data_IF_466523499342
#
_entry.id   IF_466523499342
#
_cell.length_a   1.000
_cell.length_b   1.000
_cell.length_c   1.000
_cell.angle_alpha   90.00
_cell.angle_beta   90.00
_cell.angle_gamma   90.00
#
_symmetry.space_group_name_H-M   'P 1'
#
loop_
_entity.id
_entity.type
_entity.pdbx_description
1 polymer ?
#
# COMPACT_ATOMS: atom_id res chain seq x y z
N UNK A 1 31.31 -38.55 20.55
CA UNK A 1 31.72 -37.29 20.90
C UNK A 1 31.14 -36.43 20.43
N UNK A 2 30.39 -35.61 20.65
CA UNK A 2 29.24 -34.40 19.87
C UNK A 2 30.58 -33.59 19.10
N UNK A 3 30.16 -33.27 18.11
CA UNK A 3 30.90 -32.03 17.59
C UNK A 3 29.88 -30.70 17.00
N UNK A 4 29.89 -29.80 17.69
CA UNK A 4 28.82 -28.78 17.42
C UNK A 4 28.80 -27.85 16.49
N UNK A 5 27.86 -27.67 15.99
CA UNK A 5 27.08 -26.75 15.06
C UNK A 5 27.45 -24.70 15.28
N UNK A 6 28.03 -24.09 14.29
CA UNK A 6 28.04 -22.66 15.30
C UNK A 6 26.92 -21.98 14.23
N UNK A 7 25.97 -21.66 15.57
CA UNK A 7 24.99 -20.32 15.73
C UNK A 7 25.30 -19.66 14.96
N UNK A 8 24.31 -19.67 13.60
CA UNK A 8 24.51 -18.58 12.62
C UNK A 8 23.57 -16.90 13.88
N UNK A 9 24.06 -16.12 14.20
CA UNK A 9 23.76 -14.77 14.78
C UNK A 9 22.74 -14.33 13.77
N UNK A 10 21.92 -14.40 14.28
CA UNK A 10 20.28 -13.53 13.14
C UNK A 10 20.95 -12.33 13.54
N UNK A 11 21.04 -11.28 12.88
CA UNK A 11 20.93 -9.54 13.27
C UNK A 11 19.52 -9.29 12.81
N UNK A 12 18.59 -8.50 13.47
CA UNK A 12 17.12 -8.14 13.33
C UNK A 12 17.56 -7.01 12.60
N UNK A 13 17.03 -6.82 11.79
CA UNK A 13 16.46 -5.79 11.00
C UNK A 13 15.91 -4.61 11.46
N UNK A 14 16.05 -3.73 12.24
CA UNK A 14 15.62 -2.02 12.71
C UNK A 14 14.52 -1.50 11.92
N UNK A 15 13.19 -2.03 12.84
CA UNK A 15 12.07 -1.44 12.06
C UNK A 15 12.56 -0.06 12.20
N UNK A 16 13.05 1.00 11.01
CA UNK A 16 12.24 2.17 10.67
C UNK A 16 12.77 2.17 9.14
N UNK A 17 12.04 1.37 8.19
CA UNK A 17 12.10 1.69 6.83
C UNK A 17 11.23 3.33 6.67
N UNK A 18 11.92 4.53 6.37
CA UNK A 18 11.73 5.85 5.69
C UNK A 18 11.01 4.72 4.41
N UNK A 19 9.95 5.10 3.81
CA UNK A 19 9.14 4.98 2.44
C UNK A 19 10.36 6.00 1.83
N UNK A 20 11.16 5.47 0.99
CA UNK A 20 11.99 6.02 -0.20
C UNK A 20 11.45 6.99 -1.13
N UNK A 21 11.70 8.21 -1.14
CA UNK A 21 10.90 8.79 -2.27
C UNK A 21 11.08 8.30 -3.79
N UNK A 22 11.37 7.02 -3.80
CA UNK A 22 11.38 6.37 -4.64
C UNK A 22 11.09 5.04 -4.95
N UNK A 23 9.36 4.82 -4.25
CA UNK A 23 8.91 3.38 -4.28
C UNK A 23 8.71 2.57 -5.56
N UNK A 24 9.59 2.10 -6.00
CA UNK A 24 9.33 1.39 -7.42
C UNK A 24 8.09 0.17 -6.75
N UNK A 25 7.24 0.33 -7.84
CA UNK A 25 6.54 -0.99 -8.15
C UNK A 25 6.90 -2.36 -7.30
N UNK A 26 8.05 -2.70 -7.98
CA UNK A 26 8.91 -4.07 -7.65
C UNK A 26 9.13 -4.14 -6.23
N UNK A 27 9.72 -3.05 -5.54
CA UNK A 27 9.98 -3.10 -4.22
C UNK A 27 8.55 -3.33 -3.67
N UNK A 28 7.74 -2.08 -3.77
CA UNK A 28 6.54 -2.56 -3.25
C UNK A 28 5.70 -3.67 -3.13
N UNK A 29 6.26 -4.69 -3.95
CA UNK A 29 5.73 -5.84 -4.07
C UNK A 29 6.39 -6.95 -3.59
N UNK A 30 7.78 -6.88 -2.98
CA UNK A 30 8.52 -7.89 -1.87
C UNK A 30 8.01 -7.34 -0.71
N UNK A 31 8.07 -5.86 -0.29
CA UNK A 31 8.03 -5.87 0.96
C UNK A 31 6.85 -5.40 1.46
N UNK A 32 5.80 -5.19 0.40
CA UNK A 32 4.60 -5.19 1.68
C UNK A 32 3.41 -6.71 0.81
N UNK A 33 3.39 -7.38 1.69
CA UNK A 33 2.67 -8.05 1.14
C UNK A 33 1.53 -8.02 0.75
N UNK A 34 0.78 -7.06 1.19
CA UNK A 34 -0.84 -7.13 1.01
C UNK A 34 -1.29 -5.67 -0.18
N UNK A 35 -2.31 -6.04 -0.48
CA UNK A 35 -2.37 -5.05 -1.63
C UNK A 35 -3.05 -3.84 -1.36
N UNK A 36 -3.40 -3.54 -0.27
CA UNK A 36 -3.63 -2.29 0.33
C UNK A 36 -2.79 -1.70 0.94
N UNK A 37 -1.55 -2.62 1.39
CA UNK A 37 -0.52 -1.91 2.14
C UNK A 37 0.38 -1.51 0.77
N UNK A 38 0.63 -1.75 -0.19
CA UNK A 38 1.33 -1.71 -1.36
C UNK A 38 0.55 0.02 -2.05
N UNK A 39 -0.98 0.07 -2.09
CA UNK A 39 -1.56 1.12 -2.72
C UNK A 39 -1.63 2.37 -1.46
N UNK A 40 -1.19 1.93 -0.33
CA UNK A 40 -0.89 3.04 0.57
C UNK A 40 0.17 3.60 0.68
N UNK A 41 1.01 2.58 0.52
CA UNK A 41 2.91 3.30 0.83
C UNK A 41 3.03 3.66 -0.66
N UNK A 42 2.18 3.11 -1.98
CA UNK A 42 2.75 4.05 -3.13
C UNK A 42 2.19 5.43 -3.14
N UNK A 43 0.78 6.24 -2.36
CA UNK A 43 0.29 6.87 -2.38
C UNK A 43 0.70 7.89 -1.30
N UNK A 44 1.62 8.00 -0.63
CA UNK A 44 2.27 8.00 0.32
C UNK A 44 2.95 9.13 -0.13
N UNK A 45 3.72 8.57 -1.31
CA UNK A 45 5.12 9.15 -1.90
C UNK A 45 4.57 10.93 -2.05
N UNK A 46 5.46 11.55 -1.70
CA UNK A 46 4.78 12.92 -2.38
C UNK A 46 4.57 13.21 -3.92
N UNK A 47 3.59 13.80 -4.10
CA UNK A 47 2.96 13.85 -5.41
C UNK A 47 3.01 12.47 -5.89
N UNK A 48 2.42 11.60 -5.67
CA UNK A 48 1.78 10.14 -6.28
C UNK A 48 0.60 10.15 -6.23
N UNK A 49 0.03 9.94 -7.54
CA UNK A 49 -1.65 9.21 -7.73
C UNK A 49 -1.57 8.29 -8.46
N UNK A 50 -2.53 7.64 -8.33
CA UNK A 50 -3.01 6.46 -8.87
C UNK A 50 -4.62 6.80 -9.61
N UNK A 51 -4.35 5.66 -11.28
CA UNK A 51 -5.46 5.35 -11.31
C UNK A 51 -5.85 4.02 -11.41
N UNK A 52 -6.87 3.36 -11.96
CA UNK A 52 -7.20 1.85 -11.71
C UNK A 52 -6.07 1.34 -12.84
N UNK A 53 -5.40 1.20 -13.51
CA UNK A 53 -4.89 0.81 -14.44
C UNK A 53 -3.68 0.80 -14.10
N UNK A 54 -2.80 1.98 -13.51
CA UNK A 54 -1.67 2.01 -12.68
C UNK A 54 -1.35 1.04 -11.31
N UNK A 55 -2.60 0.93 -10.71
CA UNK A 55 -2.61 0.05 -9.41
C UNK A 55 -2.43 -1.48 -10.49
N UNK A 56 -2.80 -1.61 -11.30
CA UNK A 56 -2.86 -3.36 -11.64
C UNK A 56 -1.31 -3.54 -11.46
N UNK A 57 -0.29 -2.79 -11.53
CA UNK A 57 1.25 -2.47 -11.97
C UNK A 57 1.61 -3.11 -10.07
N UNK A 58 0.69 -2.70 -9.18
CA UNK A 58 1.04 -2.82 -7.89
C UNK A 58 0.31 -4.55 -6.87
N UNK A 59 -0.74 -4.85 -8.31
CA UNK A 59 -1.27 -5.84 -8.06
C UNK A 59 -2.80 -5.67 -7.70
N UNK A 60 -3.58 -4.22 -7.44
CA UNK A 60 -4.70 -4.49 -7.28
C UNK A 60 -5.47 -4.08 -8.53
N UNK A 61 -5.97 -5.27 -8.84
CA UNK A 61 -7.41 -5.01 -10.36
C UNK A 61 -8.83 -3.94 -9.86
N UNK A 62 -8.55 -3.56 -8.06
CA UNK A 62 -10.04 -3.12 -8.00
C UNK A 62 -9.54 -1.93 -6.85
N UNK A 63 -8.76 -0.93 -7.59
CA UNK A 63 -8.04 0.33 -6.87
C UNK A 63 -9.89 1.01 -5.77
N UNK A 64 -10.89 1.02 -6.62
CA UNK A 64 -11.92 1.73 -6.37
C UNK A 64 -12.76 1.29 -5.12
N UNK A 65 -12.77 -0.15 -4.99
CA UNK A 65 -12.88 -0.81 -3.67
C UNK A 65 -11.85 -0.72 -2.39
N UNK A 66 -10.44 -0.65 -2.84
CA UNK A 66 -9.38 -0.65 -1.67
C UNK A 66 -9.48 1.10 -1.53
N UNK A 67 -9.73 2.11 -2.08
CA UNK A 67 -9.61 3.42 -1.52
C UNK A 67 -11.02 3.34 -0.92
N UNK A 68 -12.54 2.89 -1.13
CA UNK A 68 -13.48 2.74 -0.46
C UNK A 68 -13.18 2.23 1.07
N UNK A 69 -12.67 1.38 1.05
CA UNK A 69 -12.13 0.27 2.16
C UNK A 69 -11.30 0.81 3.05
N UNK A 70 -10.06 1.87 2.34
CA UNK A 70 -9.33 2.65 3.43
C UNK A 70 -9.74 4.29 3.93
N UNK A 71 -10.79 3.98 2.98
CA UNK A 71 -11.94 5.36 3.65
C UNK A 71 -12.78 5.45 4.54
N UNK A 72 -13.70 3.88 4.36
CA UNK A 72 -14.43 3.40 5.52
C UNK A 72 -13.80 3.14 7.09
N UNK A 73 -13.12 1.80 6.64
CA UNK A 73 -12.18 1.27 7.83
C UNK A 73 -11.15 1.94 8.63
N UNK A 74 -10.60 2.92 7.89
CA UNK A 74 -9.49 3.59 8.62
C UNK A 74 -9.46 4.82 8.55
N UNK A 75 -10.51 5.96 8.01
CA UNK A 75 -10.67 7.21 7.79
C UNK A 75 -9.78 7.73 7.52
N UNK A 76 -9.39 7.28 5.60
CA UNK A 76 -8.63 8.33 5.30
C UNK A 76 -9.56 8.92 4.09
N UNK A 77 -9.03 10.52 3.92
CA UNK A 77 -9.87 10.89 3.25
C UNK A 77 -8.81 11.11 1.56
N UNK A 78 -9.45 10.71 0.70
CA UNK A 78 -8.76 10.71 -0.64
C UNK A 78 -9.15 12.23 -1.71
N UNK A 79 -8.17 12.38 -2.55
CA UNK A 79 -8.56 13.43 -3.60
C UNK A 79 -9.15 12.51 -4.54
N UNK A 80 -10.00 12.76 -4.96
CA UNK A 80 -10.53 12.15 -6.40
C UNK A 80 -10.89 12.95 -7.66
N UNK A 81 -10.18 12.53 -8.70
CA UNK A 81 -10.53 13.37 -9.98
C UNK A 81 -10.64 12.68 -11.17
N UNK A 82 -11.77 12.86 -11.70
CA UNK A 82 -12.34 12.49 -12.90
C UNK A 82 -10.65 12.69 -14.15
N UNK A 83 -10.55 11.54 -14.81
CA UNK A 83 -9.06 11.20 -15.62
C UNK A 83 -10.19 10.20 -17.05
N UNK A 84 -9.66 11.11 -18.00
CA UNK A 84 -10.08 10.15 -19.53
C UNK A 84 -8.56 9.48 -19.74
N UNK A 85 -8.80 7.85 -19.88
CA UNK A 85 -7.52 7.18 -20.26
C UNK A 85 -8.03 6.79 -21.56
N UNK A 86 -7.06 6.99 -22.59
CA UNK A 86 -6.99 5.85 -23.24
C UNK A 86 -7.35 4.66 -23.80
N UNK A 87 -8.27 3.69 -24.44
CA UNK A 87 -8.78 2.69 -24.41
C UNK A 87 -7.79 2.20 -25.83
N UNK A 88 -8.05 0.18 -25.98
CA UNK A 88 -6.95 0.02 -26.83
C UNK A 88 -8.39 0.07 -28.11
N UNK A 89 -9.13 0.57 -28.23
CA UNK A 89 -10.47 0.78 -29.35
C UNK A 89 -10.59 2.09 -29.90
N UNK A 90 -9.42 2.78 -29.50
CA UNK A 90 -9.59 4.30 -30.02
C UNK A 90 -10.33 5.53 -29.52
N UNK A 91 -11.00 5.08 -28.28
CA UNK A 91 -11.58 5.52 -27.52
C UNK A 91 -11.31 5.57 -26.45
N UNK A 92 -12.08 6.74 -25.28
CA UNK A 92 -11.34 7.12 -23.86
C UNK A 92 -12.69 6.43 -22.64
N UNK A 93 -11.51 6.11 -21.93
CA UNK A 93 -12.23 5.39 -20.36
C UNK A 93 -12.31 6.33 -19.85
N UNK A 94 -13.51 6.36 -18.77
CA UNK A 94 -13.61 7.67 -17.51
C UNK A 94 -13.24 6.55 -16.42
N UNK A 95 -11.88 7.08 -15.66
CA UNK A 95 -11.27 6.61 -14.50
C UNK A 95 -11.21 7.39 -13.25
N UNK A 96 -10.96 7.52 -12.29
CA UNK A 96 -10.88 8.36 -11.15
C UNK A 96 -9.30 7.98 -11.03
N UNK A 97 -8.74 9.38 -10.84
CA UNK A 97 -7.10 9.40 -10.29
C UNK A 97 -7.37 9.68 -8.56
N UNK A 98 -6.17 8.66 -8.05
CA UNK A 98 -6.78 8.89 -6.36
C UNK A 98 -5.53 9.78 -6.28
N UNK A 99 -5.35 10.36 -5.26
CA UNK A 99 -3.85 10.72 -4.22
C UNK A 99 -4.45 11.25 -3.16
N UNK A 100 -3.56 11.11 -2.22
CA UNK A 100 -3.60 11.20 -0.51
C UNK A 100 -2.94 13.01 -0.12
N UNK A 101 -4.00 13.57 0.24
CA UNK A 101 -3.72 15.11 0.63
C UNK A 101 -2.81 14.74 2.17
N UNK A 102 -1.81 15.99 1.90
CA UNK A 102 -0.57 15.81 3.21
C UNK A 102 -1.17 15.91 4.67
N UNK A 103 -2.71 16.39 4.73
CA UNK A 103 -3.02 16.09 6.15
C UNK A 103 -3.39 14.88 6.28
N UNK A 104 -3.55 14.22 5.30
CA UNK A 104 -3.31 12.60 5.54
C UNK A 104 -2.68 11.86 5.75
N UNK A 105 -1.29 12.27 5.52
CA UNK A 105 -0.21 11.12 5.71
C UNK A 105 0.36 11.04 6.97
N UNK A 106 0.09 11.61 8.05
CA UNK A 106 0.28 11.01 9.35
C UNK A 106 -0.54 9.54 9.87
N UNK A 107 -1.84 9.90 9.61
CA UNK A 107 -3.01 8.27 9.58
C UNK A 107 -2.69 7.64 8.75
N UNK A 108 -2.03 7.56 7.56
CA UNK A 108 -2.19 6.74 6.56
C UNK A 108 -0.44 5.96 6.80
N UNK A 109 0.77 6.86 7.19
CA UNK A 109 1.79 5.91 7.96
C UNK A 109 1.08 4.96 9.20
N UNK A 110 0.09 5.63 10.27
CA UNK A 110 0.13 5.00 11.23
C UNK A 110 -0.79 3.49 10.73
N UNK A 111 -2.08 4.00 9.74
CA UNK A 111 -2.47 2.38 9.37
C UNK A 111 -1.72 1.50 8.74
N UNK A 112 -0.88 2.09 7.59
CA UNK A 112 0.42 1.23 7.23
C UNK A 112 1.45 0.48 8.00
N UNK A 113 1.70 1.15 9.10
CA UNK A 113 2.68 0.07 9.93
C UNK A 113 0.97 -0.72 10.86
N UNK A 114 0.09 -0.45 11.00
CA UNK A 114 -1.37 -1.15 11.46
C UNK A 114 -0.81 -2.35 10.44
N UNK A 115 -1.27 -2.47 9.15
CA UNK A 115 -0.54 -3.33 7.96
C UNK A 115 -0.06 -4.12 7.75
N UNK A 116 1.26 -3.30 8.42
CA UNK A 116 2.61 -4.43 8.39
C UNK A 116 2.71 -5.36 9.82
N UNK A 117 2.32 -5.02 10.40
CA UNK A 117 2.27 -6.03 11.79
C UNK A 117 1.99 -7.41 11.54
N UNK A 118 2.78 -8.14 11.91
CA UNK A 118 2.36 -9.63 11.62
C UNK A 118 1.00 -10.43 12.69
N UNK A 119 0.10 -11.07 12.16
CA UNK A 119 -1.11 -11.22 12.42
C UNK A 119 -0.84 -11.92 13.69
N UNK A 120 -0.08 -11.74 15.05
CA UNK A 120 -0.27 -12.14 16.37
C UNK A 120 -1.41 -11.67 16.74
N UNK A 121 -2.57 -11.97 17.08
CA UNK A 121 -3.72 -11.91 17.94
C UNK A 121 -4.99 -10.87 17.34
N UNK A 122 -5.67 -11.07 16.50
CA UNK A 122 -6.64 -10.73 15.74
C UNK A 122 -7.61 -11.71 16.47
N UNK A 123 -8.16 -11.28 17.64
CA UNK A 123 -9.53 -12.39 18.25
C UNK A 123 -10.19 -11.56 17.12
N UNK A 124 -10.95 -12.48 16.51
CA UNK A 124 -12.65 -11.71 16.36
C UNK A 124 -13.11 -11.42 17.03
N UNK A 125 -13.81 -9.52 16.67
CA UNK A 125 -15.09 -8.97 17.12
C UNK A 125 -16.12 -9.76 16.20
N UNK A 126 -16.53 -10.43 16.54
CA UNK A 126 -18.26 -11.20 15.96
C UNK A 126 -18.90 -10.46 16.65
N UNK A 127 -19.44 -9.23 16.33
CA UNK A 127 -20.54 -9.14 17.06
C UNK A 127 -22.06 -8.13 16.10
#
# INVERSE_FOLDING_TARGET
>A
MKKSQPLYQQASPSQDQHITASASPAELLVDMPTKIARILAYVLVPCNSLNRFEAEALGDHCLNSTIAKLTHDYGLEFHRQPEKVPNRWGTSCDVTRYSLPESQHQRARSVLALLNKPAKGRKGADA
#
